data_IF_974081491943
#
_entry.id   IF_974081491943
#
_cell.length_a   1.000
_cell.length_b   1.000
_cell.length_c   1.000
_cell.angle_alpha   90.00
_cell.angle_beta   90.00
_cell.angle_gamma   90.00
#
_symmetry.space_group_name_H-M   'P 1'
#
loop_
_entity.id
_entity.type
_entity.pdbx_description
1 polymer ?
#
# COMPACT_ATOMS: atom_id res chain seq x y z
N UNK A 1 12.74 -9.44 -15.85
CA UNK A 1 12.40 -8.13 -15.27
C UNK A 1 13.28 -7.30 -15.15
N UNK A 2 13.28 -6.24 -15.38
CA UNK A 2 14.15 -5.19 -15.63
C UNK A 2 14.52 -4.95 -14.36
N UNK A 3 15.82 -3.90 -13.81
CA UNK A 3 16.10 -3.94 -11.99
C UNK A 3 14.36 -2.55 -11.84
N UNK A 4 14.35 -2.15 -12.83
CA UNK A 4 12.51 -0.78 -12.27
C UNK A 4 11.47 -1.96 -11.47
N UNK A 5 11.62 -3.50 -12.56
CA UNK A 5 10.30 -4.25 -12.26
C UNK A 5 11.26 -4.82 -10.90
N UNK A 6 12.41 -5.08 -10.80
CA UNK A 6 12.03 -5.85 -9.57
C UNK A 6 12.49 -5.14 -8.38
N UNK A 7 12.70 -3.67 -8.41
CA UNK A 7 12.57 -2.65 -7.48
C UNK A 7 11.54 -2.50 -6.92
N UNK A 8 10.08 -2.16 -7.90
CA UNK A 8 8.64 -2.08 -7.43
C UNK A 8 8.03 -3.37 -6.56
N UNK A 9 8.52 -4.31 -7.76
CA UNK A 9 7.65 -5.71 -6.91
C UNK A 9 9.07 -5.88 -5.37
N UNK A 10 9.95 -5.16 -4.98
CA UNK A 10 10.84 -5.33 -3.28
C UNK A 10 9.96 -4.06 -2.86
N UNK A 11 9.41 -3.49 -3.62
CA UNK A 11 8.79 -2.07 -2.82
C UNK A 11 7.38 -3.14 -2.01
N UNK A 12 6.70 -3.27 -3.23
CA UNK A 12 5.10 -4.28 -2.65
C UNK A 12 5.75 -5.04 -1.99
N UNK A 13 6.81 -6.01 -1.61
CA UNK A 13 7.24 -6.73 -0.67
C UNK A 13 7.42 -6.21 0.89
N UNK A 14 7.66 -5.10 0.88
CA UNK A 14 8.59 -4.48 1.88
C UNK A 14 7.46 -3.66 2.60
N UNK A 15 6.43 -3.59 1.81
CA UNK A 15 5.07 -2.80 2.39
C UNK A 15 4.65 -3.97 2.93
N UNK A 16 4.19 -4.56 2.51
CA UNK A 16 3.57 -5.95 3.17
C UNK A 16 4.38 -6.21 4.51
N UNK A 17 5.58 -6.58 4.69
CA UNK A 17 6.28 -6.88 5.48
C UNK A 17 6.28 -5.95 6.90
N UNK A 18 6.57 -4.18 6.20
CA UNK A 18 6.34 -3.85 7.54
C UNK A 18 4.85 -3.62 7.39
N UNK A 19 3.97 -3.77 7.70
CA UNK A 19 3.06 -3.69 7.63
C UNK A 19 2.04 -4.62 8.28
N UNK A 20 2.70 -6.05 8.68
CA UNK A 20 2.65 -7.08 9.24
C UNK A 20 2.94 -6.87 10.69
N UNK A 21 4.21 -6.07 10.73
CA UNK A 21 5.30 -6.02 11.86
C UNK A 21 4.92 -4.76 12.46
N UNK A 22 3.63 -3.75 12.12
CA UNK A 22 3.56 -2.71 12.54
C UNK A 22 4.46 -1.59 12.55
N UNK A 23 5.17 -1.69 11.23
CA UNK A 23 6.14 -0.61 11.10
C UNK A 23 5.60 0.44 10.10
N UNK A 24 5.26 1.79 10.89
CA UNK A 24 4.48 2.69 9.87
C UNK A 24 5.85 3.49 9.52
N UNK A 25 6.86 3.46 9.82
CA UNK A 25 7.86 4.29 9.89
C UNK A 25 8.60 3.94 8.04
N UNK A 26 8.72 2.54 8.07
CA UNK A 26 9.11 1.88 6.95
C UNK A 26 8.06 2.26 5.85
N UNK A 27 6.81 2.20 6.17
CA UNK A 27 5.42 2.35 5.18
C UNK A 27 5.56 3.21 4.43
N UNK A 28 5.74 4.43 5.70
CA UNK A 28 5.20 6.01 5.02
C UNK A 28 6.63 6.65 4.25
N UNK A 29 8.03 5.70 4.30
CA UNK A 29 9.18 6.28 4.18
C UNK A 29 9.07 5.58 1.74
N UNK A 30 8.05 5.06 2.04
CA UNK A 30 7.67 3.96 0.41
C UNK A 30 6.84 4.62 -0.18
N UNK A 31 6.55 6.46 -0.03
CA UNK A 31 5.25 6.82 -0.21
C UNK A 31 6.09 8.39 -0.72
N UNK A 32 6.01 8.87 -2.00
CA UNK A 32 5.98 10.41 -2.40
C UNK A 32 5.32 11.20 -1.44
N UNK A 33 5.69 12.24 -1.00
CA UNK A 33 5.20 13.08 -0.26
C UNK A 33 4.32 14.05 -0.86
N UNK A 34 3.91 13.52 -1.99
CA UNK A 34 2.47 14.54 -3.19
C UNK A 34 1.24 13.35 -2.61
N UNK A 35 1.92 12.02 -2.04
CA UNK A 35 0.71 10.91 -2.16
C UNK A 35 -0.62 11.14 -2.29
N UNK A 36 -1.45 10.34 -2.80
CA UNK A 36 -3.02 10.40 -2.98
C UNK A 36 -3.47 9.28 -2.85
N UNK A 37 -4.02 9.12 -1.66
CA UNK A 37 -4.86 7.81 -1.47
C UNK A 37 -6.10 7.88 -1.31
N UNK A 38 -6.77 7.29 -2.15
CA UNK A 38 -8.42 6.84 -2.61
C UNK A 38 -9.22 5.60 -1.89
N UNK A 39 -9.70 5.64 -1.61
CA UNK A 39 -10.91 4.45 -0.53
C UNK A 39 -12.63 4.87 -0.86
N UNK A 40 -12.99 3.26 -1.01
CA UNK A 40 -14.56 3.46 -1.05
C UNK A 40 -15.18 4.26 -0.04
N UNK A 41 -16.02 5.27 -0.56
CA UNK A 41 -17.02 6.30 0.75
C UNK A 41 -16.40 7.39 1.32
N UNK A 42 -14.90 7.70 1.11
CA UNK A 42 -14.14 8.20 1.67
C UNK A 42 -13.47 9.66 0.39
N UNK A 43 -13.50 10.77 0.18
CA UNK A 43 -12.69 11.80 0.04
C UNK A 43 -11.46 11.42 -0.74
N UNK A 44 -10.51 11.55 -1.28
CA UNK A 44 -9.55 11.56 -1.31
C UNK A 44 -8.33 12.20 0.32
N UNK A 45 -7.27 11.62 0.06
CA UNK A 45 -6.66 11.85 1.25
C UNK A 45 -4.71 12.21 1.03
N UNK A 46 -4.23 12.99 1.68
CA UNK A 46 -3.01 13.05 1.93
C UNK A 46 -2.13 11.53 2.47
N UNK A 47 -0.64 11.95 2.36
CA UNK A 47 0.08 10.95 3.36
C UNK A 47 -0.13 11.62 4.53
N UNK A 48 -0.17 12.75 5.29
CA UNK A 48 -0.22 13.27 6.54
C UNK A 48 -1.40 12.56 6.73
N UNK A 49 -2.42 12.62 6.49
CA UNK A 49 -4.25 12.13 7.21
C UNK A 49 -3.69 10.08 7.14
N UNK A 50 -3.01 9.97 5.85
CA UNK A 50 -2.76 8.39 5.50
C UNK A 50 -1.58 8.14 7.42
N UNK A 51 -0.61 8.79 7.46
CA UNK A 51 0.19 8.40 8.81
C UNK A 51 -1.03 8.39 10.13
N UNK A 52 -1.85 9.70 10.35
CA UNK A 52 -2.36 9.84 11.29
C UNK A 52 -3.34 8.54 11.90
N UNK A 53 -3.88 8.30 10.77
CA UNK A 53 -4.84 6.71 10.81
C UNK A 53 -4.00 5.18 10.77
N UNK A 54 -2.81 5.73 10.49
CA UNK A 54 -2.26 4.33 10.82
C UNK A 54 -1.46 4.44 11.97
N UNK A 55 -1.32 5.57 12.72
CA UNK A 55 -1.06 5.68 14.04
C UNK A 55 -2.20 5.44 15.31
N UNK A 56 -3.61 5.50 14.25
CA UNK A 56 -4.86 5.05 15.21
C UNK A 56 -5.35 3.22 14.93
N UNK A 57 -4.51 2.99 14.39
CA UNK A 57 -4.65 1.48 14.11
C UNK A 57 -3.01 0.75 14.66
N UNK A 58 -2.70 1.46 15.89
CA UNK A 58 -1.48 1.36 16.80
C UNK A 58 -2.19 -0.55 17.84
N UNK A 59 -1.25 -1.51 17.33
CA UNK A 59 -1.80 -2.58 18.14
C UNK A 59 -2.99 -3.50 17.34
N UNK A 60 -3.30 -2.88 16.34
CA UNK A 60 -3.95 -4.08 15.05
C UNK A 60 -2.92 -4.58 14.54
N UNK A 61 -3.70 -6.13 14.40
CA UNK A 61 -2.41 -7.06 14.00
C UNK A 61 -3.18 -7.51 12.57
N UNK A 62 -2.37 -7.23 11.56
CA UNK A 62 -2.48 -7.34 10.04
C UNK A 62 -1.47 -8.51 9.99
N UNK A 63 -2.42 -9.08 8.68
CA UNK A 63 -1.69 -10.47 7.84
C UNK A 63 -2.14 -10.50 6.52
N UNK A 64 -1.97 -10.96 5.96
CA UNK A 64 -2.54 -10.95 4.25
C UNK A 64 -1.36 -10.93 2.71
N UNK A 65 -1.71 -10.90 1.54
CA UNK A 65 -1.14 -11.22 0.92
C UNK A 65 -1.57 -9.84 -0.30
N UNK A 66 -0.40 -9.45 -1.10
CA UNK A 66 -0.98 -8.24 -2.56
C UNK A 66 0.12 -8.54 -3.56
N UNK A 67 -0.44 -9.39 -4.45
CA UNK A 67 -0.37 -10.09 -5.87
C UNK A 67 -0.40 -9.00 -6.76
N UNK A 68 0.59 -9.41 -7.31
CA UNK A 68 0.76 -8.14 -8.51
C UNK A 68 0.50 -8.58 -9.60
N UNK A 69 -1.05 -8.71 -10.05
CA UNK A 69 -1.75 -9.05 -11.44
C UNK A 69 -1.28 -8.37 -12.66
N UNK A 70 -0.77 -6.72 -12.03
CA UNK A 70 -0.32 -6.43 -13.91
C UNK A 70 0.69 -4.96 -13.61
N UNK A 71 1.85 -5.13 -13.96
CA UNK A 71 3.28 -4.19 -13.67
C UNK A 71 3.39 -3.39 -15.44
N UNK A 72 3.52 -1.92 -15.34
CA UNK A 72 4.01 -1.51 -16.60
C UNK A 72 4.88 -0.18 -16.40
N UNK A 73 5.66 -0.25 -17.25
CA UNK A 73 7.12 0.68 -17.10
C UNK A 73 6.82 1.76 -18.13
N UNK A 74 6.42 3.13 -17.43
CA UNK A 74 6.27 4.38 -18.33
C UNK A 74 7.00 5.26 -17.95
N UNK A 75 8.68 5.33 -18.27
CA UNK A 75 9.52 5.97 -17.89
C UNK A 75 9.78 6.11 -16.53
N UNK A 76 9.78 7.18 -16.16
CA UNK A 76 10.11 7.08 -14.17
C UNK A 76 8.51 6.84 -13.41
N UNK A 77 7.25 6.52 -14.46
CA UNK A 77 6.42 6.28 -13.77
C UNK A 77 5.98 4.93 -14.20
N UNK A 78 5.23 4.10 -13.31
CA UNK A 78 4.58 2.74 -13.27
C UNK A 78 3.26 3.07 -12.86
N UNK A 79 2.60 1.80 -13.60
CA UNK A 79 1.52 1.31 -12.64
C UNK A 79 1.40 0.00 -12.08
N UNK A 80 0.47 -0.02 -11.57
CA UNK A 80 0.01 -1.72 -10.96
C UNK A 80 -1.04 -1.89 -10.75
N UNK A 81 -1.52 -2.99 -11.26
CA UNK A 81 -2.93 -3.58 -10.59
C UNK A 81 -2.94 -4.81 -9.69
N UNK A 82 -2.87 -4.51 -8.09
CA UNK A 82 -2.67 -5.82 -7.31
C UNK A 82 -4.03 -6.09 -6.79
N UNK A 83 -3.76 -7.79 -6.50
CA UNK A 83 -4.89 -8.04 -5.90
C UNK A 83 -4.69 -8.46 -4.04
N UNK A 84 -5.50 -7.86 -3.43
CA UNK A 84 -4.65 -7.93 -1.73
C UNK A 84 -6.01 -8.20 -0.99
N UNK A 85 -5.43 -9.50 -0.36
CA UNK A 85 -6.56 -10.38 0.67
C UNK A 85 -5.77 -10.19 2.22
N UNK A 86 -6.66 -9.70 2.65
CA UNK A 86 -5.81 -9.09 3.99
C UNK A 86 -6.70 -9.53 5.25
N UNK A 87 -6.66 -9.78 6.30
CA UNK A 87 -7.15 -9.81 7.71
C UNK A 87 -6.51 -9.16 8.97
N UNK A 88 -7.57 -7.70 9.27
CA UNK A 88 -7.04 -6.96 10.32
C UNK A 88 -7.71 -7.66 11.36
N UNK A 89 -6.75 -7.76 12.79
CA UNK A 89 -7.38 -8.37 14.18
C UNK A 89 -6.90 -7.24 14.96
N UNK A 90 -8.35 -6.62 15.79
CA UNK A 90 -8.16 -5.54 16.97
C UNK A 90 -7.51 -6.22 18.01
N UNK A 91 -6.77 -5.74 18.98
CA UNK A 91 -6.62 -6.63 20.05
C UNK A 91 -7.47 -6.85 20.82
N UNK A 92 -8.32 -6.19 21.34
CA UNK A 92 -9.95 -6.38 21.93
C UNK A 92 -11.34 -7.06 20.62
N UNK A 93 -11.00 -7.35 19.47
CA UNK A 93 -12.08 -7.27 18.31
C UNK A 93 -12.21 -8.63 17.76
N UNK A 94 -13.27 -8.99 17.06
CA UNK A 94 -13.16 -10.05 15.73
C UNK A 94 -12.32 -9.61 14.67
N UNK A 95 -11.38 -10.50 14.22
CA UNK A 95 -10.55 -10.52 13.11
C UNK A 95 -11.59 -9.79 11.70
N UNK A 96 -11.65 -9.28 11.26
CA UNK A 96 -12.33 -8.50 10.17
C UNK A 96 -11.06 -8.85 8.60
N UNK A 97 -11.72 -9.70 7.87
CA UNK A 97 -11.16 -10.27 6.17
C UNK A 97 -11.85 -8.60 5.70
N UNK A 98 -10.78 -8.12 4.89
CA UNK A 98 -10.44 -7.37 3.16
C UNK A 98 -10.30 -7.90 2.25
N UNK A 99 -10.63 -7.91 1.42
CA UNK A 99 -10.02 -8.22 0.01
C UNK A 99 -10.69 -7.75 -1.07
N UNK A 100 -9.70 -7.12 -2.13
CA UNK A 100 -10.41 -6.18 -3.29
C UNK A 100 -8.82 -6.09 -4.22
N UNK A 101 -9.62 -5.46 -5.46
CA UNK A 101 -8.25 -4.97 -5.79
C UNK A 101 -7.41 -3.30 -5.96
N UNK A 102 -6.48 -3.38 -5.75
CA UNK A 102 -5.90 -1.66 -6.09
C UNK A 102 -5.33 -1.38 -7.10
N UNK A 103 -5.27 -0.41 -7.90
CA UNK A 103 -4.84 0.65 -8.67
C UNK A 103 -3.28 1.44 -7.76
N UNK A 104 -2.13 0.95 -8.19
CA UNK A 104 -1.09 2.02 -7.64
C UNK A 104 -0.29 3.05 -9.00
N UNK A 105 -0.21 4.00 -8.94
CA UNK A 105 0.86 4.58 -9.48
C UNK A 105 2.22 4.61 -8.56
N UNK A 106 3.37 4.40 -9.33
CA UNK A 106 4.67 4.57 -8.63
C UNK A 106 5.32 5.42 -9.62
N UNK A 107 6.42 6.27 -8.80
CA UNK A 107 7.17 7.25 -9.46
C UNK A 107 8.60 6.55 -8.87
N UNK A 108 9.53 7.06 -9.85
CA UNK A 108 10.63 7.44 -9.23
C UNK A 108 11.30 8.41 -9.25
N UNK A 109 11.57 8.43 -7.81
CA UNK A 109 11.91 9.98 -7.56
C UNK A 109 13.94 10.37 -7.64
N UNK A 110 14.12 11.22 -7.51
CA UNK A 110 15.42 12.16 -8.00
C UNK A 110 16.58 11.12 -7.40
N UNK A 111 16.51 10.36 -5.76
CA UNK A 111 17.17 9.43 -5.92
C UNK A 111 17.43 7.92 -6.52
N UNK A 112 16.54 7.95 -7.61
CA UNK A 112 16.44 6.47 -7.66
C UNK A 112 15.79 5.20 -7.51
N UNK A 113 14.80 5.64 -6.32
CA UNK A 113 14.23 5.17 -5.27
C UNK A 113 12.46 5.16 -5.60
N UNK A 114 11.82 3.78 -6.36
CA UNK A 114 10.25 3.86 -6.60
C UNK A 114 9.83 4.25 -5.49
N UNK A 115 8.38 4.90 -5.59
CA UNK A 115 7.98 5.30 -4.30
C UNK A 115 6.68 5.22 -4.68
N UNK A 116 5.33 5.31 -3.93
CA UNK A 116 3.71 4.50 -4.37
C UNK A 116 3.68 6.44 -4.41
N UNK A 117 2.76 7.20 -5.36
CA UNK A 117 2.43 8.59 -5.53
C UNK A 117 0.87 8.51 -5.55
N UNK A 118 0.51 7.60 -6.29
CA UNK A 118 -0.96 7.38 -6.14
C UNK A 118 -1.92 5.97 -6.13
N UNK A 119 -2.97 5.94 -5.14
CA UNK A 119 -3.42 4.64 -4.95
C UNK A 119 -5.13 4.59 -4.63
N UNK A 120 -5.52 3.72 -5.75
CA UNK A 120 -6.78 3.61 -5.65
C UNK A 120 -7.19 1.96 -4.80
N UNK A 121 -7.30 2.07 -3.62
CA UNK A 121 -7.76 1.07 -3.01
C UNK A 121 -9.34 0.97 -2.62
N UNK A 122 -9.28 -0.55 -3.60
CA UNK A 122 -11.23 -0.82 -3.51
C UNK A 122 -11.38 -2.33 -2.79
N UNK A 123 -10.09 -1.91 -0.96
CA UNK A 123 -11.02 -3.27 -0.29
C UNK A 123 -12.14 -2.95 0.61
N UNK A 124 -12.75 -4.33 0.27
CA UNK A 124 -14.13 -4.33 0.93
C UNK A 124 -14.25 -5.00 2.03
N UNK A 125 -14.72 -5.05 2.99
CA UNK A 125 -14.89 -6.28 4.00
C UNK A 125 -15.39 -7.41 3.63
N UNK A 126 -15.12 -8.64 3.84
CA UNK A 126 -15.47 -9.98 2.98
C UNK A 126 -16.76 -10.77 4.19
N UNK A 127 -18.11 -10.63 3.75
CA UNK A 127 -19.14 -11.26 4.52
C UNK A 127 -18.77 -12.50 4.81
#
# INVERSE_FOLDING_TARGET
MTDDERAIRKLVETWMDASKRGDTATVLSLMTDDAIFMVPGREPFDKEIFAAAAQEMAGVHIDGTNEIVELQLLGDWAFMRGRIDMTATPPNGKPVRQSGYTLTLLRKEADGEWRLARDANLLTAQG
#
